data_IF_065400924290
#
_entry.id   IF_065400924290
#
_cell.length_a   1.000
_cell.length_b   1.000
_cell.length_c   1.000
_cell.angle_alpha   90.00
_cell.angle_beta   90.00
_cell.angle_gamma   90.00
#
_symmetry.space_group_name_H-M   'P 1'
#
loop_
_entity.id
_entity.type
_entity.pdbx_description
1 polymer ?
#
# COMPACT_ATOMS: atom_id res chain seq x y z
N UNK A 1 -1.36 3.06 2.58
CA UNK A 1 -1.27 1.82 2.45
C UNK A 1 0.45 1.70 3.19
N UNK A 2 0.49 0.31 3.89
CA UNK A 2 1.89 0.31 3.65
C UNK A 2 2.09 -1.19 3.67
N UNK A 3 3.14 -1.28 2.97
CA UNK A 3 3.61 -2.37 2.10
C UNK A 3 4.46 -3.29 2.88
N UNK A 4 4.55 -3.88 4.06
CA UNK A 4 5.59 -4.69 4.35
C UNK A 4 6.37 -5.44 4.07
N UNK A 5 7.48 -5.52 3.37
CA UNK A 5 8.43 -6.34 2.61
C UNK A 5 8.61 -8.59 3.42
N UNK A 6 7.88 -8.78 4.30
CA UNK A 6 8.16 -9.73 4.85
C UNK A 6 6.76 -10.83 4.26
N UNK A 7 7.51 -12.01 4.60
CA UNK A 7 5.40 -13.23 4.49
C UNK A 7 5.42 -13.17 6.12
N UNK A 8 3.69 -13.57 5.88
CA UNK A 8 3.18 -13.66 6.79
C UNK A 8 2.16 -14.89 7.40
N UNK A 9 1.55 -15.63 8.11
CA UNK A 9 0.39 -16.37 7.67
C UNK A 9 -0.55 -15.83 8.38
N UNK A 10 -1.42 -15.56 7.23
CA UNK A 10 -3.01 -14.98 7.46
C UNK A 10 -3.84 -15.79 6.66
N UNK A 11 -5.26 -15.11 7.41
CA UNK A 11 -6.41 -15.48 7.05
C UNK A 11 -7.37 -14.69 6.79
N UNK A 12 -6.63 -13.29 6.28
CA UNK A 12 -7.75 -12.13 5.46
C UNK A 12 -6.60 -11.57 4.34
N UNK A 13 -7.48 -10.97 3.23
CA UNK A 13 -6.60 -9.81 2.60
C UNK A 13 -6.99 -8.61 2.45
N UNK A 14 -6.43 -7.52 2.12
CA UNK A 14 -6.45 -6.50 2.24
C UNK A 14 -7.29 -6.59 0.25
N UNK A 15 -8.54 -5.88 -0.09
CA UNK A 15 -9.11 -5.24 -0.96
C UNK A 15 -8.01 -4.96 -2.25
N UNK A 16 -7.95 -5.58 -3.32
CA UNK A 16 -7.17 -4.97 -4.13
C UNK A 16 -7.67 -3.85 -4.56
N UNK A 17 -6.91 -2.82 -4.93
CA UNK A 17 -6.65 -1.43 -5.10
C UNK A 17 -6.81 -1.33 -6.89
N UNK A 18 -8.54 -0.58 -7.17
CA UNK A 18 -8.96 -0.25 -8.72
C UNK A 18 -8.11 0.72 -9.21
N UNK A 19 -7.12 0.68 -9.89
CA UNK A 19 -6.76 1.84 -10.71
C UNK A 19 -6.91 2.84 -11.18
N UNK A 20 -8.24 2.65 -11.79
CA UNK A 20 -9.42 3.24 -12.52
C UNK A 20 -9.85 4.35 -11.22
N UNK A 21 -10.15 3.98 -10.05
CA UNK A 21 -10.64 4.81 -8.99
C UNK A 21 -9.64 4.95 -8.10
N UNK A 22 -8.44 4.50 -8.11
CA UNK A 22 -7.46 5.14 -7.35
C UNK A 22 -6.25 5.25 -7.89
N UNK A 23 -5.34 6.94 -7.67
CA UNK A 23 -4.43 7.23 -8.08
C UNK A 23 -3.20 7.47 -6.69
N UNK A 24 -1.87 6.58 -7.25
CA UNK A 24 -0.80 7.28 -6.16
C UNK A 24 -0.37 8.29 -6.15
N UNK A 25 -0.52 9.17 -5.21
CA UNK A 25 0.02 10.33 -4.88
C UNK A 25 1.37 10.67 -4.52
N UNK A 26 2.09 9.37 -3.31
CA UNK A 26 3.14 9.61 -3.09
C UNK A 26 3.58 8.20 -2.50
N UNK A 27 4.81 8.32 -2.60
CA UNK A 27 5.48 6.72 -1.93
C UNK A 27 7.10 7.10 -1.50
N UNK A 28 6.87 6.46 -0.17
CA UNK A 28 8.16 6.79 0.62
C UNK A 28 8.89 4.94 0.90
N UNK A 29 10.02 4.92 0.99
CA UNK A 29 10.17 3.74 1.37
C UNK A 29 10.89 3.87 3.11
N UNK A 30 11.15 3.13 4.09
CA UNK A 30 11.30 3.68 5.45
C UNK A 30 12.00 2.47 5.72
N UNK A 31 12.90 2.74 6.29
CA UNK A 31 14.24 2.05 6.88
C UNK A 31 13.64 1.98 8.44
N UNK A 32 12.61 1.16 8.88
CA UNK A 32 12.77 0.84 10.32
C UNK A 32 13.01 -0.62 10.55
N UNK A 33 12.84 -1.54 12.00
CA UNK A 33 12.98 -2.62 12.04
C UNK A 33 13.32 -3.64 11.00
N UNK A 34 11.86 -3.81 10.45
CA UNK A 34 11.61 -4.18 9.46
C UNK A 34 10.87 -2.90 8.17
N UNK A 35 12.02 -3.12 7.58
CA UNK A 35 11.19 -2.21 5.96
C UNK A 35 10.09 -2.04 5.53
N UNK A 36 9.41 -1.20 4.91
CA UNK A 36 7.95 -1.02 4.26
C UNK A 36 8.07 0.21 3.14
N UNK A 37 7.30 0.06 2.40
CA UNK A 37 6.66 1.12 1.91
C UNK A 37 5.64 1.81 1.82
N UNK A 38 5.74 3.45 2.14
CA UNK A 38 4.81 3.56 2.89
C UNK A 38 4.26 4.33 1.47
N UNK A 39 2.30 4.14 0.77
CA UNK A 39 2.32 4.97 -0.07
C UNK A 39 1.07 5.66 0.15
N UNK A 40 0.74 6.89 -0.52
CA UNK A 40 -1.31 7.16 -0.49
C UNK A 40 -1.76 7.71 -1.70
N UNK A 41 -2.69 7.15 -1.65
CA UNK A 41 -3.45 6.87 -3.04
C UNK A 41 -4.70 8.14 -2.71
N UNK A 42 -5.09 8.48 -3.89
CA UNK A 42 -6.05 9.47 -3.56
C UNK A 42 -7.03 9.06 -4.63
N UNK A 43 -9.01 9.14 -4.02
CA UNK A 43 -9.84 8.80 -5.11
C UNK A 43 -9.33 9.59 -6.52
N UNK A 44 -10.05 8.99 -7.59
CA UNK A 44 -10.13 9.82 -8.67
C UNK A 44 -11.63 10.57 -8.59
N UNK A 45 -11.36 12.17 -8.76
CA UNK A 45 -12.66 12.38 -8.95
C UNK A 45 -13.26 12.72 -10.28
N UNK A 46 -14.12 11.47 -10.72
CA UNK A 46 -14.63 11.48 -12.67
C UNK A 46 -14.33 12.74 -12.86
#
# INVERSE_FOLDING_TARGET
>A
LSEVHQTFEGDAFFPMLNETEFELVSTETIQAVIPYTHSVYARRNG
#
